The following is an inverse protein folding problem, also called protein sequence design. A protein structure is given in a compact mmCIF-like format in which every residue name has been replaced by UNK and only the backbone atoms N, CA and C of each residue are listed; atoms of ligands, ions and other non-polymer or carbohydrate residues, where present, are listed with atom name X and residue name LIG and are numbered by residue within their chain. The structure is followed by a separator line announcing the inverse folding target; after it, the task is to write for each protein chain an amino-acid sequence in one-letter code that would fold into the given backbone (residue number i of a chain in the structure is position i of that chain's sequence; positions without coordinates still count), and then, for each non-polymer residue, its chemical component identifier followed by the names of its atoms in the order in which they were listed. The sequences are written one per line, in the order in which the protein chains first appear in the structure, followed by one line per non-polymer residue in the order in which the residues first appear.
data_IF_571854014667
#
_entry.id   IF_571854014667
#
_cell.length_a   1.000
_cell.length_b   1.000
_cell.length_c   1.000
_cell.angle_alpha   90.00
_cell.angle_beta   90.00
_cell.angle_gamma   90.00
#
_symmetry.space_group_name_H-M   'P 1'
#
loop_
_entity.id
_entity.type
_entity.pdbx_description
1 polymer ?
#
# COMPACT_ATOMS: atom_id res chain seq x y z
N UNK A 1 -2.22 -19.79 15.08
CA UNK A 1 -1.01 -19.84 14.99
C UNK A 1 -0.61 -18.97 14.32
N UNK A 2 0.88 -18.69 14.82
CA UNK A 2 1.83 -17.38 14.58
C UNK A 2 2.84 -17.79 13.72
N UNK A 3 3.12 -16.87 12.83
CA UNK A 3 4.39 -16.64 11.83
C UNK A 3 5.73 -17.11 11.83
N UNK A 4 5.56 -16.64 13.40
CA UNK A 4 6.89 -16.94 13.80
C UNK A 4 6.94 -16.30 15.73
N UNK A 5 8.15 -16.47 16.14
CA UNK A 5 8.65 -15.31 17.58
C UNK A 5 9.77 -14.71 17.32
N UNK A 6 10.08 -14.51 15.82
CA UNK A 6 10.83 -13.03 15.59
C UNK A 6 11.02 -13.17 14.10
N UNK A 7 10.53 -12.26 13.31
CA UNK A 7 10.13 -11.40 11.88
C UNK A 7 10.81 -10.59 11.52
N UNK A 8 10.64 -10.03 10.51
CA UNK A 8 10.64 -8.77 10.02
C UNK A 8 9.84 -8.26 8.74
N UNK A 9 9.16 -7.18 9.06
CA UNK A 9 8.19 -6.88 7.80
C UNK A 9 8.92 -5.72 6.57
N UNK A 10 9.27 -6.23 5.52
CA UNK A 10 10.23 -5.56 4.52
C UNK A 10 9.23 -5.37 3.30
N UNK A 11 10.25 -4.24 2.80
CA UNK A 11 8.99 -3.29 1.56
C UNK A 11 9.59 -3.76 0.58
N UNK A 12 9.55 -3.08 -0.54
CA UNK A 12 9.89 -3.34 -2.04
C UNK A 12 9.56 -2.69 -3.01
N UNK A 13 10.00 -1.98 -4.16
CA UNK A 13 9.20 -1.37 -5.29
C UNK A 13 10.06 -1.98 -6.42
N UNK A 14 10.48 -2.46 -5.99
CA UNK A 14 11.39 -3.59 -7.68
C UNK A 14 11.37 -4.73 -6.94
N UNK A 15 11.21 -5.30 -6.01
CA UNK A 15 11.42 -6.67 -5.76
C UNK A 15 12.92 -7.54 -5.46
N UNK A 16 13.81 -6.40 -5.66
CA UNK A 16 15.18 -6.84 -5.54
C UNK A 16 15.54 -5.96 -4.20
N UNK A 17 15.73 -4.65 -4.32
CA UNK A 17 15.82 -3.93 -3.16
C UNK A 17 14.62 -3.78 -1.69
N UNK A 18 14.94 -4.31 -1.02
CA UNK A 18 13.96 -4.57 0.57
C UNK A 18 14.51 -3.59 1.23
N UNK A 19 13.68 -2.91 2.23
CA UNK A 19 13.57 -2.06 3.14
C UNK A 19 13.19 -2.35 4.66
N UNK A 20 13.36 -2.66 5.80
CA UNK A 20 12.23 -3.27 6.41
C UNK A 20 11.57 -1.89 7.37
N UNK A 21 10.28 -2.15 7.43
CA UNK A 21 9.54 -0.99 7.84
C UNK A 21 9.25 -1.82 9.40
N UNK A 22 9.46 -2.68 9.80
CA UNK A 22 8.83 -3.34 11.31
C UNK A 22 9.81 -4.46 11.44
N UNK A 23 10.55 -4.44 12.51
CA UNK A 23 11.13 -5.80 13.16
C UNK A 23 10.61 -6.51 14.63
N UNK A 24 10.09 -7.10 14.92
CA UNK A 24 9.88 -7.77 15.65
C UNK A 24 10.49 -9.25 16.34
N UNK A 25 11.10 -9.19 17.46
CA UNK A 25 11.92 -9.88 17.88
C UNK A 25 11.59 -10.95 19.25
N UNK A 26 10.34 -10.71 19.58
CA UNK A 26 9.43 -11.68 20.55
C UNK A 26 7.77 -11.65 20.41
N UNK A 27 7.62 -11.97 19.55
CA UNK A 27 6.23 -12.06 19.77
C UNK A 27 5.60 -13.16 20.14
N UNK A 28 4.52 -13.15 21.21
CA UNK A 28 3.76 -13.66 22.13
C UNK A 28 2.54 -14.96 21.01
N UNK A 29 2.62 -14.46 19.45
CA UNK A 29 2.14 -15.27 18.50
C UNK A 29 0.60 -15.02 18.35
N UNK A 30 0.06 -15.39 17.46
CA UNK A 30 -1.42 -15.52 17.42
C UNK A 30 -1.78 -14.25 16.22
N UNK A 31 -2.86 -13.26 16.22
CA UNK A 31 -2.77 -12.33 15.14
C UNK A 31 -2.27 -10.88 15.42
N UNK A 32 -0.90 -10.60 14.29
CA UNK A 32 -0.59 -9.59 14.93
C UNK A 32 -0.89 -8.13 13.84
N UNK A 33 -1.40 -7.22 14.38
CA UNK A 33 -2.05 -6.17 13.72
C UNK A 33 -0.71 -4.78 13.95
N UNK A 34 -0.13 -4.61 13.04
CA UNK A 34 1.12 -4.21 12.79
C UNK A 34 0.73 -2.07 12.21
N UNK A 35 1.19 -1.32 12.23
CA UNK A 35 1.04 -0.14 11.45
C UNK A 35 2.22 0.74 11.99
N UNK A 36 3.07 1.01 10.79
CA UNK A 36 4.08 1.99 10.43
C UNK A 36 3.86 3.05 9.67
N UNK A 37 5.12 3.67 9.20
CA UNK A 37 4.97 5.43 8.17
C UNK A 37 4.26 4.79 6.82
N UNK A 38 3.34 5.47 5.77
CA UNK A 38 3.43 4.71 4.86
C UNK A 38 4.50 5.62 4.20
N UNK A 39 4.93 3.99 3.27
CA UNK A 39 5.82 3.80 2.74
C UNK A 39 5.54 3.27 0.88
N UNK A 40 5.96 4.24 0.44
CA UNK A 40 5.41 3.42 -1.11
C UNK A 40 6.29 2.21 -1.32
N UNK A 41 5.36 1.54 -2.24
CA UNK A 41 5.93 0.33 -1.97
C UNK A 41 4.78 -0.57 -3.02
N UNK A 42 5.25 -1.40 -3.81
CA UNK A 42 4.59 -2.83 -4.91
C UNK A 42 5.10 -4.61 -4.32
N UNK A 43 5.70 -4.44 -3.58
CA UNK A 43 6.20 -5.84 -2.77
C UNK A 43 6.28 -5.42 -1.32
N UNK A 44 5.50 -6.56 -0.74
CA UNK A 44 6.14 -6.85 0.87
C UNK A 44 6.17 -8.18 0.93
N UNK A 45 7.17 -8.31 1.68
CA UNK A 45 8.02 -9.35 2.83
C UNK A 45 7.95 -9.99 4.21
N UNK A 46 7.81 -10.70 4.39
CA UNK A 46 7.88 -11.19 5.55
C UNK A 46 8.51 -12.19 5.97
N UNK A 47 9.66 -11.70 6.40
CA UNK A 47 11.25 -12.53 6.20
C UNK A 47 11.13 -13.05 8.41
N UNK A 48 10.62 -14.52 8.24
CA UNK A 48 10.75 -14.98 9.36
C UNK A 48 12.02 -15.65 9.96
N UNK A 49 12.14 -15.35 11.11
CA UNK A 49 13.51 -15.69 11.93
C UNK A 49 13.69 -17.18 12.50
N UNK A 50 12.86 -16.49 13.50
CA UNK A 50 12.52 -17.66 14.78
C UNK A 50 11.04 -18.21 14.78
N UNK A 51 11.03 -19.51 14.92
CA UNK A 51 9.91 -20.45 14.93
C UNK A 51 9.43 -20.48 15.77
N UNK A 52 7.76 -20.43 16.17
CA UNK A 52 7.06 -19.91 17.38
C UNK A 52 6.77 -21.58 17.77
N UNK A 53 6.79 -22.90 17.60
CA UNK A 53 7.05 -24.01 17.66
C UNK A 53 8.14 -25.27 17.03
N UNK A 54 7.84 -26.57 17.44
CA UNK A 54 9.27 -27.43 16.99
C UNK A 54 8.45 -27.67 15.17
N UNK A 55 7.27 -26.95 15.25
CA UNK A 55 6.90 -27.64 13.81
C UNK A 55 7.39 -26.39 12.38
N UNK A 56 8.11 -25.76 12.52
CA UNK A 56 8.28 -24.57 11.59
C UNK A 56 7.84 -23.12 11.67
N UNK A 57 7.41 -22.78 10.76
CA UNK A 57 6.97 -21.24 10.35
C UNK A 57 5.21 -21.66 9.64
N UNK A 58 4.33 -21.07 10.19
CA UNK A 58 3.40 -20.76 9.04
C UNK A 58 2.58 -19.85 9.35
N UNK A 59 1.72 -19.09 8.25
CA UNK A 59 1.41 -18.25 8.21
C UNK A 59 -0.37 -18.37 7.78
N UNK A 60 -1.39 -18.56 8.06
CA UNK A 60 -2.83 -18.70 7.58
C UNK A 60 -3.69 -17.37 6.70
N UNK A 61 -3.25 -15.92 7.38
CA UNK A 61 -3.30 -14.79 6.25
C UNK A 61 -2.69 -14.44 6.60
N UNK A 62 -2.35 -13.01 5.56
CA UNK A 62 -1.56 -11.89 5.31
C UNK A 62 -2.84 -10.73 4.94
N UNK A 63 -3.05 -9.72 5.39
CA UNK A 63 -3.76 -8.63 4.82
C UNK A 63 -3.00 -7.07 4.83
N UNK A 64 -2.67 -7.14 4.00
CA UNK A 64 -2.07 -5.32 3.72
C UNK A 64 -2.96 -4.39 3.15
N UNK A 65 -2.77 -3.17 4.01
CA UNK A 65 -4.04 -2.23 3.88
C UNK A 65 -3.46 -0.93 2.85
N UNK A 66 -3.69 0.26 2.30
CA UNK A 66 -3.24 1.18 1.84
C UNK A 66 -3.46 1.86 3.09
N UNK A 67 -2.86 3.12 3.43
CA UNK A 67 -3.08 4.06 4.23
C UNK A 67 -4.18 4.60 3.34
N UNK A 68 -4.83 5.27 4.64
CA UNK A 68 -5.74 5.68 4.04
C UNK A 68 -5.18 7.00 3.30
N UNK A 69 -5.26 7.21 2.29
CA UNK A 69 -5.26 8.88 1.77
C UNK A 69 -5.20 9.72 2.87
N UNK A 70 -4.51 10.14 3.03
CA UNK A 70 -4.93 11.97 3.83
C UNK A 70 -5.90 12.21 3.12
N UNK A 71 -7.22 12.53 3.03
CA UNK A 71 -7.57 13.44 2.28
C UNK A 71 -7.66 14.73 3.08
N UNK A 72 -6.84 14.70 3.08
CA UNK A 72 -6.34 16.12 2.58
C UNK A 72 -7.08 16.96 1.84
N UNK A 73 -7.92 17.35 2.44
CA UNK A 73 -9.00 18.49 1.50
C UNK A 73 -8.20 19.61 0.87
N UNK A 74 -7.04 18.92 -0.01
CA UNK A 74 -5.94 19.51 -1.13
C UNK A 74 -6.53 20.20 -1.87
N UNK A 75 -6.57 21.97 -1.31
CA UNK A 75 -6.94 23.27 -2.45
C UNK A 75 -6.21 22.50 -3.90
N UNK A 76 -6.78 22.48 -4.97
CA UNK A 76 -6.27 21.91 -5.88
C UNK A 76 -5.12 23.01 -6.69
N UNK A 77 -3.94 22.86 -6.10
CA UNK A 77 -2.63 23.79 -6.40
C UNK A 77 -2.72 23.11 -7.73
N UNK A 78 -2.99 23.95 -8.80
CA UNK A 78 -3.34 24.35 -10.37
C UNK A 78 -2.42 22.60 -11.02
N UNK A 79 -2.83 21.84 -11.56
CA UNK A 79 -2.31 21.19 -12.53
C UNK A 79 -1.39 21.83 -13.70
N UNK A 80 -0.55 21.37 -13.77
CA UNK A 80 0.10 22.58 -14.82
C UNK A 80 -0.91 22.67 -16.12
N UNK A 81 -0.73 23.78 -17.00
CA UNK A 81 -1.41 24.41 -17.67
C UNK A 81 -1.20 23.83 -18.88
N UNK A 82 -1.50 22.37 -19.49
CA UNK A 82 -0.96 21.89 -20.63
C UNK A 82 -2.45 21.81 -21.06
N UNK A 83 -3.12 22.39 -22.24
CA UNK A 83 -4.55 22.73 -22.49
C UNK A 83 -4.97 21.30 -22.79
N UNK A 84 -5.35 20.73 -22.15
CA UNK A 84 -6.30 19.13 -22.55
C UNK A 84 -7.55 19.08 -23.61
N UNK A 85 -7.58 18.71 -24.28
CA UNK A 85 -8.48 18.70 -25.52
C UNK A 85 -9.28 18.21 -25.10
N UNK A 86 -10.81 18.78 -25.24
CA UNK A 86 -12.06 18.05 -24.56
C UNK A 86 -12.00 17.12 -26.24
N UNK A 87 -12.75 15.82 -26.44
CA UNK A 87 -13.17 15.45 -27.29
C UNK A 87 -14.88 14.99 -27.19
N UNK A 88 -15.41 15.52 -27.96
CA UNK A 88 -17.08 14.76 -28.22
C UNK A 88 -17.00 13.97 -28.86
N UNK A 89 -17.88 13.43 -28.87
CA UNK A 89 -18.71 11.74 -29.65
C UNK A 89 -20.08 11.62 -29.71
N UNK A 90 -20.80 11.48 -30.74
CA UNK A 90 -20.51 11.88 -32.11
C UNK A 90 -20.41 13.35 -33.36
N UNK A 91 -18.89 13.77 -33.77
CA UNK A 91 -18.39 14.83 -34.26
C UNK A 91 -19.32 14.59 -35.56
N UNK A 92 -20.60 15.97 -35.70
CA UNK A 92 -20.55 17.08 -34.93
C UNK A 92 -21.86 16.67 -33.90
N UNK A 93 -21.41 17.20 -32.61
CA UNK A 93 -22.61 17.03 -31.81
C UNK A 93 -23.52 18.02 -31.38
N UNK A 94 -24.66 17.88 -31.29
CA UNK A 94 -25.84 18.78 -31.56
C UNK A 94 -26.09 19.49 -30.16
N UNK A 95 -25.98 18.88 -29.25
CA UNK A 95 -26.63 19.75 -27.64
C UNK A 95 -25.96 20.15 -26.67
N UNK A 96 -24.95 20.52 -26.59
CA UNK A 96 -24.29 21.31 -25.71
C UNK A 96 -23.42 20.23 -24.45
N UNK A 97 -22.06 21.26 -24.07
CA UNK A 97 -21.48 21.13 -22.96
C UNK A 97 -21.07 21.98 -21.67
N UNK A 98 -21.65 21.24 -20.65
CA UNK A 98 -22.12 22.44 -19.33
C UNK A 98 -20.94 22.14 -18.77
N UNK A 99 -19.84 23.39 -18.72
CA UNK A 99 -19.06 23.87 -17.66
C UNK A 99 -19.44 24.52 -17.22
N UNK A 100 -19.68 24.28 -15.05
CA UNK A 100 -19.66 25.24 -14.69
C UNK A 100 -18.73 25.41 -13.83
N UNK A 101 -18.44 26.60 -13.33
CA UNK A 101 -17.35 27.06 -12.35
C UNK A 101 -17.61 27.26 -11.18
#
# INVERSE_FOLDING_TARGET
MAPGRAYTVQLSEDSVSWSPAIDITDSDGGTDNLTFDSTAARYVRVDLHTRATEFGFSLWELKVYAAERANDGGEVTALPEEPFALQVYPNPTTDYLRIEA
#
